data_IF_024279871715
#
_entry.id   IF_024279871715
#
_cell.length_a   1.000
_cell.length_b   1.000
_cell.length_c   1.000
_cell.angle_alpha   90.00
_cell.angle_beta   90.00
_cell.angle_gamma   90.00
#
_symmetry.space_group_name_H-M   'P 1'
#
loop_
_entity.id
_entity.type
_entity.pdbx_description
1 polymer ?
#
# COMPACT_ATOMS: atom_id res chain seq x y z
N UNK A 1 21.45 25.48 9.74
CA UNK A 1 19.70 25.03 10.07
C UNK A 1 19.99 23.78 10.07
N UNK A 2 19.86 23.09 11.10
CA UNK A 2 20.00 21.13 10.86
C UNK A 2 18.34 20.88 9.89
N UNK A 3 18.90 19.89 9.00
CA UNK A 3 18.13 19.71 8.49
C UNK A 3 16.92 18.57 9.27
N UNK A 4 15.74 18.11 9.16
CA UNK A 4 14.87 18.15 9.24
C UNK A 4 14.94 16.19 9.42
N UNK A 5 15.37 15.24 10.66
CA UNK A 5 15.67 14.23 10.94
C UNK A 5 14.07 13.52 10.93
N UNK A 6 13.47 12.54 10.20
CA UNK A 6 12.85 11.40 10.18
C UNK A 6 13.14 10.41 10.84
N UNK A 7 12.26 10.13 12.30
CA UNK A 7 12.40 9.42 13.00
C UNK A 7 12.76 7.63 12.32
N UNK A 8 13.41 7.33 11.49
CA UNK A 8 13.46 5.83 10.95
C UNK A 8 13.47 4.80 11.78
N UNK A 9 12.36 3.61 11.74
CA UNK A 9 12.54 2.31 11.93
C UNK A 9 13.48 1.27 10.60
N UNK A 10 13.94 0.46 11.83
CA UNK A 10 14.99 -0.50 10.97
C UNK A 10 14.54 -1.91 11.12
N UNK A 11 14.30 -1.79 12.97
CA UNK A 11 13.97 -3.47 13.36
C UNK A 11 12.63 -3.50 13.43
N UNK A 12 12.19 -4.70 13.02
CA UNK A 12 10.91 -5.32 13.28
C UNK A 12 11.01 -7.17 13.10
N UNK A 13 9.73 -7.35 13.92
CA UNK A 13 10.25 -8.80 13.16
C UNK A 13 8.77 -9.15 12.26
N UNK A 14 10.18 -9.79 11.21
CA UNK A 14 8.77 -10.52 10.17
C UNK A 14 9.48 -11.64 9.68
N UNK A 15 8.16 -12.46 8.76
CA UNK A 15 8.64 -13.99 8.50
C UNK A 15 8.15 -14.02 7.06
N UNK A 16 9.36 -14.41 6.33
CA UNK A 16 8.25 -15.19 4.63
C UNK A 16 7.73 -16.28 4.89
N UNK A 17 6.67 -16.39 4.00
CA UNK A 17 5.89 -17.39 4.04
C UNK A 17 4.80 -17.85 5.11
N UNK A 18 4.87 -16.59 6.48
CA UNK A 18 3.87 -16.70 7.32
C UNK A 18 3.20 -16.12 7.39
N UNK A 19 2.01 -16.39 7.82
CA UNK A 19 0.86 -15.49 8.17
C UNK A 19 0.89 -14.73 9.50
N UNK A 20 1.43 -13.99 9.83
CA UNK A 20 1.59 -13.22 11.11
C UNK A 20 0.01 -12.49 11.77
N UNK A 21 0.06 -12.45 12.95
CA UNK A 21 -0.96 -11.86 13.65
C UNK A 21 -0.72 -10.57 13.56
N UNK A 22 -1.30 -9.29 13.58
CA UNK A 22 -0.71 -8.36 14.12
C UNK A 22 -1.63 -7.71 15.01
N UNK A 23 -2.80 -7.60 14.91
CA UNK A 23 -3.59 -7.14 15.80
C UNK A 23 -5.15 -7.93 15.40
N UNK A 24 -6.05 -7.58 15.83
CA UNK A 24 -7.36 -8.56 16.06
C UNK A 24 -8.11 -9.05 14.99
N UNK A 25 -7.77 -7.63 13.69
CA UNK A 25 -8.74 -7.58 12.03
C UNK A 25 -7.65 -7.95 11.05
N UNK A 26 -5.61 -7.42 11.46
CA UNK A 26 -5.12 -7.38 10.51
C UNK A 26 -3.70 -8.76 10.73
N UNK A 27 -3.38 -9.31 9.62
CA UNK A 27 -2.74 -9.92 9.35
C UNK A 27 -1.55 -9.65 8.26
N UNK A 28 -0.71 -9.85 8.08
CA UNK A 28 0.55 -10.14 7.16
C UNK A 28 0.94 -11.25 6.79
N UNK A 29 1.24 -11.28 5.57
CA UNK A 29 2.52 -12.37 4.76
C UNK A 29 3.22 -11.53 3.73
N UNK A 30 4.70 -12.16 4.37
CA UNK A 30 5.63 -11.17 3.79
C UNK A 30 5.78 -11.99 2.38
N UNK A 31 6.54 -11.17 1.29
CA UNK A 31 7.05 -11.65 0.20
C UNK A 31 8.57 -11.77 0.63
N UNK A 32 9.25 -12.69 -0.12
CA UNK A 32 10.64 -13.22 -0.42
C UNK A 32 11.47 -12.30 -1.34
N UNK A 33 11.13 -10.73 -1.50
CA UNK A 33 11.65 -10.07 -2.92
C UNK A 33 12.69 -8.69 -1.69
N UNK A 34 13.61 -9.13 -0.57
CA UNK A 34 13.89 -7.70 -0.66
C UNK A 34 14.95 -6.92 -1.18
N UNK A 35 14.78 -5.53 -1.41
CA UNK A 35 15.54 -4.77 -1.98
C UNK A 35 15.35 -3.48 -1.50
N UNK A 36 16.51 -2.62 -2.50
CA UNK A 36 16.78 -1.27 -1.41
C UNK A 36 15.22 -0.77 -1.73
N UNK A 37 14.02 -1.14 -2.52
CA UNK A 37 13.36 -0.65 -2.88
C UNK A 37 11.83 -1.31 -2.07
N UNK A 38 12.28 -1.92 -1.68
CA UNK A 38 11.55 -3.08 -0.31
C UNK A 38 11.71 -3.19 0.86
N UNK A 39 13.01 -3.11 1.37
CA UNK A 39 13.58 -3.43 2.23
C UNK A 39 13.65 -5.02 2.31
N UNK A 40 12.58 -5.05 3.46
CA UNK A 40 12.99 -6.61 3.78
C UNK A 40 11.44 -7.65 2.72
N UNK A 41 11.11 -6.84 2.28
CA UNK A 41 10.28 -7.28 1.28
C UNK A 41 8.43 -7.01 0.79
N UNK A 42 7.73 -7.27 0.73
CA UNK A 42 6.38 -6.63 0.39
C UNK A 42 5.57 -7.57 1.06
N UNK A 43 4.96 -6.49 2.46
CA UNK A 43 3.86 -6.83 3.02
C UNK A 43 2.48 -7.04 2.72
N UNK A 44 2.35 -8.67 2.18
CA UNK A 44 1.04 -8.07 1.82
C UNK A 44 -0.16 -8.81 2.96
N UNK A 45 -1.42 -7.52 3.35
CA UNK A 45 -1.93 -7.41 4.61
C UNK A 45 -3.35 -8.12 4.45
N UNK A 46 -3.79 -9.26 5.15
CA UNK A 46 -4.87 -9.54 4.92
C UNK A 46 -5.77 -8.61 6.45
N UNK A 47 -7.01 -8.26 5.72
CA UNK A 47 -7.79 -7.58 6.79
C UNK A 47 -9.31 -8.40 7.14
N UNK A 48 -9.54 -8.67 8.28
CA UNK A 48 -10.90 -9.85 9.00
C UNK A 48 -10.49 -11.15 9.22
N UNK A 49 -11.78 -12.03 9.17
CA UNK A 49 -11.19 -12.97 9.32
C UNK A 49 -12.26 -13.94 8.89
N UNK A 50 -11.95 -15.37 8.18
CA UNK A 50 -13.36 -16.02 7.80
C UNK A 50 -13.85 -15.28 6.10
N UNK A 51 -13.91 -14.16 6.49
CA UNK A 51 -14.66 -13.34 5.01
C UNK A 51 -13.65 -12.22 5.05
N UNK A 52 -12.51 -12.57 3.95
CA UNK A 52 -11.08 -11.36 4.32
C UNK A 52 -11.00 -10.22 2.95
N UNK A 53 -10.28 -9.23 3.05
CA UNK A 53 -9.63 -8.46 2.06
C UNK A 53 -7.77 -8.88 2.02
N UNK A 54 -7.55 -8.69 1.09
CA UNK A 54 -6.09 -8.92 0.90
C UNK A 54 -5.61 -7.10 0.22
N UNK A 55 -4.90 -7.28 1.05
CA UNK A 55 -4.34 -5.67 0.32
C UNK A 55 -2.67 -5.98 -0.27
N UNK A 56 -2.41 -5.46 -1.48
CA UNK A 56 -1.21 -5.29 -2.47
C UNK A 56 -1.11 -7.20 -2.36
N UNK A 57 -1.19 -7.72 -3.15
CA UNK A 57 -1.09 -9.56 -3.19
C UNK A 57 0.44 -9.57 -3.42
N UNK A 58 1.06 -8.68 -3.95
CA UNK A 58 2.77 -8.38 -4.16
C UNK A 58 3.06 -8.65 -5.66
N UNK A 59 4.54 -8.91 -5.72
CA UNK A 59 5.30 -9.43 -6.74
C UNK A 59 4.54 -10.95 -7.63
N UNK A 60 4.83 -10.81 -8.23
CA UNK A 60 4.19 -12.48 -8.73
C UNK A 60 5.50 -13.23 -8.77
N UNK A 61 5.79 -13.74 -7.90
CA UNK A 61 6.50 -14.89 -7.22
C UNK A 61 6.12 -16.06 -6.80
N UNK A 62 6.25 -17.06 -7.39
CA UNK A 62 5.44 -18.84 -7.48
C UNK A 62 5.23 -18.46 -5.97
N UNK A 63 6.43 -18.59 -5.09
CA UNK A 63 6.49 -19.16 -4.16
C UNK A 63 4.98 -18.19 -3.10
N UNK A 64 5.47 -16.89 -3.23
CA UNK A 64 4.38 -16.16 -2.47
C UNK A 64 2.92 -16.32 -2.69
N UNK A 65 2.36 -16.50 -4.53
CA UNK A 65 1.10 -16.55 -4.69
C UNK A 65 0.85 -17.97 -4.00
N UNK A 66 1.70 -18.90 -4.06
CA UNK A 66 1.72 -20.36 -3.19
C UNK A 66 1.06 -19.85 -1.41
N UNK A 67 1.91 -19.32 -1.54
CA UNK A 67 1.71 -18.81 0.22
C UNK A 67 0.27 -18.49 0.51
N UNK A 68 0.23 -17.06 -0.12
CA UNK A 68 -1.03 -16.58 0.30
C UNK A 68 -2.42 -17.77 0.16
N UNK A 69 -2.01 -18.29 -1.20
CA UNK A 69 -3.32 -19.13 -2.09
C UNK A 69 -3.35 -20.56 -0.55
N UNK A 70 -2.29 -21.06 -0.18
CA UNK A 70 -2.24 -22.35 1.19
C UNK A 70 -2.69 -21.45 2.43
N UNK A 71 -2.52 -20.52 2.92
CA UNK A 71 -2.39 -19.57 4.11
C UNK A 71 -4.11 -19.67 4.60
N UNK A 72 -4.82 -19.36 3.10
CA UNK A 72 -5.91 -18.06 3.33
C UNK A 72 -7.11 -19.67 3.02
N UNK A 73 -6.05 -21.07 3.16
CA UNK A 73 -7.54 -21.81 2.60
C UNK A 73 -8.59 -21.62 4.05
N UNK A 74 -9.61 -22.37 3.96
CA UNK A 74 -10.88 -22.11 4.66
C UNK A 74 -11.14 -20.65 4.71
N UNK A 75 -10.77 -19.84 4.31
CA UNK A 75 -10.92 -18.80 4.43
C UNK A 75 -11.63 -18.27 2.79
N UNK A 76 -12.52 -17.36 3.19
CA UNK A 76 -13.20 -16.70 1.51
C UNK A 76 -12.51 -15.57 1.42
N UNK A 77 -11.67 -14.96 0.51
CA UNK A 77 -10.89 -13.53 0.01
C UNK A 77 -12.55 -12.96 -0.84
N UNK A 78 -12.98 -11.89 -0.31
CA UNK A 78 -14.03 -11.21 -0.94
C UNK A 78 -13.59 -10.17 -1.75
N UNK A 79 -12.67 -9.60 -1.44
CA UNK A 79 -12.17 -8.12 -1.99
C UNK A 79 -10.24 -8.53 -1.98
N UNK A 80 -9.84 -8.13 -3.68
CA UNK A 80 -8.62 -7.54 -3.57
C UNK A 80 -8.38 -5.90 -3.32
N UNK A 81 -7.72 -5.13 -2.64
CA UNK A 81 -7.40 -4.33 -2.71
C UNK A 81 -6.41 -3.64 -3.52
N UNK A 82 -5.50 -2.90 -3.94
CA UNK A 82 -4.82 -2.32 -4.73
C UNK A 82 -4.25 -0.69 -4.65
N UNK A 83 -3.08 -0.49 -3.54
CA UNK A 83 -2.46 0.92 -2.91
C UNK A 83 -1.97 1.20 -4.47
N UNK A 84 -1.23 1.11 -5.32
CA UNK A 84 -0.58 1.39 -6.54
C UNK A 84 0.02 -0.05 -7.74
N UNK A 85 -0.17 0.37 -8.26
CA UNK A 85 0.74 -0.56 -9.77
C UNK A 85 2.11 -0.63 -9.93
N UNK A 86 2.70 -0.54 -9.19
CA UNK A 86 4.33 -0.74 -8.66
C UNK A 86 4.52 -2.38 -8.95
N UNK A 87 5.60 -2.86 -9.36
CA UNK A 87 5.57 -4.67 -10.06
C UNK A 87 6.26 -5.45 -8.73
N UNK A 88 5.84 -4.98 -7.34
CA UNK A 88 6.33 -5.26 -6.10
C UNK A 88 4.68 -5.64 -5.64
N UNK A 89 3.47 -5.00 -5.92
CA UNK A 89 2.22 -4.38 -5.08
C UNK A 89 1.27 -5.16 -5.66
N UNK A 90 1.10 -5.00 -6.89
CA UNK A 90 -0.36 -5.57 -8.00
C UNK A 90 -0.36 -7.16 -8.97
N UNK A 91 1.08 -7.01 -9.15
CA UNK A 91 1.02 -8.68 -10.37
C UNK A 91 0.64 -9.67 -10.06
N UNK A 92 0.70 -10.38 -8.42
CA UNK A 92 0.00 -11.03 -8.17
C UNK A 92 -1.52 -11.41 -7.97
N UNK A 93 -2.18 -10.20 -8.04
CA UNK A 93 -3.56 -9.78 -8.50
C UNK A 93 -4.18 -10.58 -9.14
N UNK A 94 -3.85 -11.27 -10.54
CA UNK A 94 -3.90 -11.75 -11.52
C UNK A 94 -4.45 -13.10 -11.49
N UNK A 95 -3.22 -14.03 -10.99
CA UNK A 95 -3.32 -15.06 -10.75
C UNK A 95 -4.48 -15.56 -9.43
N UNK A 96 -3.83 -14.73 -8.37
CA UNK A 96 -4.89 -14.99 -7.22
C UNK A 96 -6.46 -14.89 -7.55
N UNK A 97 -7.29 -13.95 -8.20
CA UNK A 97 -8.40 -13.41 -8.26
C UNK A 97 -9.46 -14.54 -8.67
N UNK A 98 -8.26 -15.14 -9.66
CA UNK A 98 -8.88 -16.40 -10.16
C UNK A 98 -8.86 -17.51 -9.41
N UNK A 99 -8.03 -17.92 -8.70
CA UNK A 99 -8.19 -18.61 -7.48
C UNK A 99 -9.02 -18.71 -6.60
N UNK A 100 -9.33 -17.25 -5.89
CA UNK A 100 -10.11 -16.70 -4.76
C UNK A 100 -11.71 -16.58 -5.58
N UNK A 101 -11.43 -16.42 -6.47
CA UNK A 101 -13.05 -15.92 -7.10
C UNK A 101 -13.10 -14.72 -7.01
N UNK A 102 -12.85 -13.66 -6.84
CA UNK A 102 -13.14 -12.76 -6.50
C UNK A 102 -12.73 -11.48 -7.23
N UNK A 103 -12.89 -10.29 -6.95
CA UNK A 103 -12.42 -8.91 -7.70
C UNK A 103 -11.72 -8.28 -7.19
N UNK A 104 -10.77 -7.25 -8.29
CA UNK A 104 -9.87 -6.00 -7.66
C UNK A 104 -10.30 -5.24 -7.58
N UNK A 105 -9.86 -3.77 -6.64
CA UNK A 105 -10.30 -2.63 -6.25
C UNK A 105 -8.80 -2.11 -6.27
N UNK A 106 -9.28 -0.62 -7.17
CA UNK A 106 -7.74 0.17 -7.33
C UNK A 106 -8.31 1.59 -7.80
N UNK A 107 -7.58 2.51 -7.41
CA UNK A 107 -8.18 4.04 -8.64
C UNK A 107 -7.97 3.21 -9.68
N UNK A 108 -7.35 2.88 -10.31
CA UNK A 108 -6.98 2.60 -11.99
C UNK A 108 -5.99 2.13 -12.60
N UNK A 109 -5.74 1.98 -13.89
CA UNK A 109 -4.46 1.20 -13.92
C UNK A 109 -2.97 2.44 -13.63
N UNK A 110 -1.72 1.74 -14.09
CA UNK A 110 -0.59 2.13 -14.13
C UNK A 110 -0.76 3.63 -14.90
N UNK A 111 -0.49 5.08 -14.62
CA UNK A 111 -0.66 6.26 -14.80
C UNK A 111 -2.16 7.20 -14.87
N UNK A 112 -2.90 6.07 -14.03
CA UNK A 112 -4.50 7.01 -14.57
C UNK A 112 -4.56 8.17 -14.37
N UNK A 113 -4.85 8.89 -15.14
CA UNK A 113 -5.32 10.51 -14.59
C UNK A 113 -4.22 11.33 -14.95
N UNK A 114 -3.14 10.75 -15.29
CA UNK A 114 -1.90 11.77 -15.54
C UNK A 114 -1.49 11.33 -16.99
N UNK A 115 -1.37 10.20 -17.01
CA UNK A 115 0.00 9.62 -18.16
C UNK A 115 -1.05 9.41 -19.76
N UNK A 116 -1.01 10.13 -20.84
CA UNK A 116 -1.40 10.40 -21.75
C UNK A 116 -1.66 8.62 -22.55
N UNK A 117 -2.27 8.18 -23.03
CA UNK A 117 -1.99 6.98 -23.91
C UNK A 117 -1.12 6.56 -25.00
N UNK A 118 0.05 5.72 -25.12
CA UNK A 118 1.19 5.79 -25.94
C UNK A 118 2.23 6.23 -25.27
N UNK A 119 2.51 7.16 -24.27
CA UNK A 119 2.91 7.73 -23.11
C UNK A 119 4.54 6.71 -22.88
N UNK A 120 5.62 7.09 -22.56
CA UNK A 120 6.30 6.24 -21.98
C UNK A 120 6.77 6.34 -20.68
N UNK A 121 6.68 5.21 -20.07
CA UNK A 121 5.78 5.10 -18.82
C UNK A 121 7.31 4.58 -17.95
N UNK A 122 7.09 4.88 -16.79
CA UNK A 122 8.40 4.22 -15.84
C UNK A 122 8.48 2.92 -15.64
N UNK A 123 10.18 2.60 -15.70
CA UNK A 123 10.36 0.71 -15.27
C UNK A 123 9.48 0.50 -13.98
N UNK A 124 8.76 -0.44 -13.99
CA UNK A 124 8.66 -1.18 -12.62
C UNK A 124 6.48 -0.93 -12.55
N UNK A 125 6.48 -0.14 -13.44
CA UNK A 125 4.65 -0.15 -13.77
C UNK A 125 4.46 -1.47 -13.78
N UNK A 126 3.29 -1.90 -13.19
CA UNK A 126 2.73 -3.22 -14.14
C UNK A 126 1.54 -2.61 -14.30
N UNK A 127 1.75 -2.70 -15.91
CA UNK A 127 1.05 -2.06 -16.98
C UNK A 127 -0.29 -3.16 -17.39
N UNK A 128 -0.19 -4.29 -17.13
CA UNK A 128 -1.35 -5.11 -17.27
C UNK A 128 -2.17 -5.02 -16.54
N UNK A 129 -2.35 -4.48 -15.08
CA UNK A 129 -2.99 -4.59 -13.91
C UNK A 129 -4.35 -3.51 -14.40
N UNK A 130 -5.38 -3.63 -14.54
CA UNK A 130 -6.57 -3.00 -14.81
C UNK A 130 -7.57 -3.34 -13.31
N UNK A 131 -8.28 -2.28 -12.50
CA UNK A 131 -9.02 -2.94 -11.71
C UNK A 131 -10.21 -3.39 -11.82
N UNK A 132 -10.87 -4.24 -11.70
CA UNK A 132 -12.51 -4.95 -11.66
C UNK A 132 -13.28 -3.91 -11.29
N UNK A 133 -13.09 -3.14 -10.32
CA UNK A 133 -13.79 -1.82 -9.69
C UNK A 133 -12.33 -0.59 -9.30
N UNK A 134 -13.43 0.42 -9.72
CA UNK A 134 -12.31 1.36 -9.88
C UNK A 134 -12.75 2.56 -8.18
N UNK A 135 -12.36 2.57 -7.75
CA UNK A 135 -12.48 3.35 -6.29
C UNK A 135 -11.53 4.84 -6.42
N UNK A 136 -11.97 5.59 -5.41
CA UNK A 136 -11.87 7.48 -5.54
C UNK A 136 -12.20 7.50 -4.00
N UNK A 137 -11.48 8.95 -3.84
CA UNK A 137 -11.36 9.45 -2.51
C UNK A 137 -12.80 9.44 -2.03
N UNK A 138 -12.91 8.85 -0.74
CA UNK A 138 -14.16 8.80 0.39
C UNK A 138 -14.69 7.06 -0.31
N UNK A 139 -14.93 6.53 -1.11
CA UNK A 139 -15.48 5.53 -1.38
C UNK A 139 -15.31 4.29 0.31
N UNK A 140 -16.79 4.11 0.25
CA UNK A 140 -16.70 3.18 1.07
C UNK A 140 -16.64 1.69 0.89
N UNK A 141 -15.84 0.85 1.55
CA UNK A 141 -15.57 -0.65 1.12
C UNK A 141 -16.49 -1.76 2.50
N UNK A 142 -17.22 -2.35 2.15
CA UNK A 142 -18.11 -2.77 3.22
C UNK A 142 -17.81 -4.47 3.51
N UNK A 143 -17.14 -5.19 4.53
CA UNK A 143 -17.06 -6.14 4.19
C UNK A 143 -17.76 -7.23 5.69
N UNK A 144 -16.99 -7.90 6.01
CA UNK A 144 -17.80 -8.71 7.21
C UNK A 144 -16.81 -8.72 8.22
N UNK A 145 -17.50 -7.97 9.09
CA UNK A 145 -16.77 -7.40 10.15
C UNK A 145 -15.68 -6.35 10.73
N UNK A 146 -15.33 -5.64 8.74
CA UNK A 146 -14.44 -4.96 8.72
C UNK A 146 -14.98 -3.34 7.62
N UNK A 147 -14.98 -2.27 7.85
CA UNK A 147 -14.73 -1.52 6.98
C UNK A 147 -13.62 -0.66 6.47
N UNK A 148 -13.76 -0.40 5.32
CA UNK A 148 -12.48 0.59 4.56
C UNK A 148 -12.57 1.87 3.72
N UNK A 149 -12.40 2.74 4.23
CA UNK A 149 -12.35 3.91 3.51
C UNK A 149 -11.32 4.09 2.76
N UNK A 150 -11.53 4.46 1.30
CA UNK A 150 -10.43 4.64 0.23
C UNK A 150 -9.90 6.20 0.58
N UNK A 151 -8.57 6.07 0.41
CA UNK A 151 -8.39 7.98 0.59
C UNK A 151 -6.98 8.15 -0.32
N UNK A 152 -7.61 8.33 -1.62
CA UNK A 152 -6.82 8.66 -2.31
C UNK A 152 -5.42 9.64 -2.03
N UNK A 153 -4.24 9.31 -2.22
CA UNK A 153 -2.89 9.87 -2.16
C UNK A 153 -1.83 10.01 -3.05
N UNK A 154 -2.24 10.70 -4.35
CA UNK A 154 -1.56 10.61 -5.05
C UNK A 154 -0.13 11.72 -5.00
N UNK A 155 1.00 11.14 -5.39
CA UNK A 155 2.73 11.57 -5.68
C UNK A 155 3.42 10.60 -5.93
N UNK A 156 3.38 9.76 -5.21
CA UNK A 156 4.60 8.27 -5.56
C UNK A 156 4.27 7.35 -7.12
N UNK A 157 2.90 7.55 -7.11
CA UNK A 157 1.73 7.40 -8.11
C UNK A 157 0.85 8.21 -8.88
N UNK A 158 0.06 8.66 -9.70
CA UNK A 158 -0.84 9.18 -9.74
C UNK A 158 -2.18 8.33 -9.28
N UNK A 159 -1.70 7.29 -9.61
CA UNK A 159 -3.68 5.99 -9.01
C UNK A 159 -2.90 5.97 -7.48
N UNK A 160 -2.40 6.14 -7.27
CA UNK A 160 -1.47 5.77 -5.11
C UNK A 160 -2.95 6.41 -4.53
N UNK A 161 -3.55 5.05 -3.92
CA UNK A 161 -4.72 5.15 -2.70
C UNK A 161 -4.47 4.28 -1.49
N UNK A 162 -4.88 5.09 -0.40
CA UNK A 162 -4.39 4.32 0.88
C UNK A 162 -6.14 3.52 1.45
N UNK A 163 -5.73 3.05 2.26
CA UNK A 163 -7.17 2.18 2.82
C UNK A 163 -7.14 2.25 4.31
N UNK A 164 -8.10 3.09 4.56
CA UNK A 164 -8.37 3.35 6.39
C UNK A 164 -9.41 1.92 6.56
N UNK A 165 -9.07 1.28 7.61
CA UNK A 165 -10.23 0.39 8.05
C UNK A 165 -9.97 1.34 9.21
N UNK A 166 -11.84 1.14 9.24
CA UNK A 166 -12.29 1.93 10.41
C UNK A 166 -12.45 1.33 11.94
N UNK A 167 -12.55 0.15 11.79
CA UNK A 167 -12.66 -0.84 13.00
C UNK A 167 -11.29 -0.41 14.09
N UNK A 168 -10.05 0.00 13.46
CA UNK A 168 -8.32 -0.19 13.97
C UNK A 168 -8.57 1.13 14.02
N UNK A 169 -8.98 2.09 13.16
CA UNK A 169 -8.25 3.28 12.94
C UNK A 169 -6.80 3.68 12.26
N UNK A 170 -6.60 2.52 11.29
CA UNK A 170 -5.63 2.08 10.96
C UNK A 170 -5.72 2.41 9.46
N UNK A 171 -4.70 3.07 8.82
CA UNK A 171 -4.25 3.01 7.39
C UNK A 171 -3.73 2.22 6.75
N UNK A 172 -3.66 1.52 5.67
CA UNK A 172 -2.82 0.94 5.12
C UNK A 172 -1.88 2.00 4.13
N UNK A 173 -0.52 2.66 4.03
CA UNK A 173 -0.35 3.36 3.34
C UNK A 173 0.34 3.26 2.18
N UNK A 174 0.61 2.18 1.43
CA UNK A 174 1.60 1.34 0.95
C UNK A 174 2.95 1.60 0.92
N UNK A 175 3.26 2.65 -0.08
CA UNK A 175 4.46 3.52 -0.63
C UNK A 175 4.48 4.82 -0.57
N UNK A 176 3.40 6.08 0.18
CA UNK A 176 2.89 6.75 0.40
C UNK A 176 3.90 7.30 1.60
N UNK A 177 3.70 6.55 3.04
CA UNK A 177 4.35 6.83 4.23
C UNK A 177 5.16 5.81 3.84
N UNK A 178 6.09 5.80 4.89
CA UNK A 178 7.45 4.01 5.18
C UNK A 178 7.91 4.64 6.44
N UNK A 179 7.79 3.47 7.05
CA UNK A 179 8.76 3.54 8.07
C UNK A 179 10.31 3.80 8.25
N UNK A 180 10.93 3.18 7.15
CA UNK A 180 12.13 2.89 7.13
C UNK A 180 13.28 3.54 6.20
N UNK A 181 12.14 4.71 4.83
CA UNK A 181 12.73 4.92 3.86
C UNK A 181 11.81 6.24 3.62
N UNK A 182 12.05 7.22 2.88
CA UNK A 182 11.32 8.37 2.08
C UNK A 182 10.97 7.26 0.98
N UNK A 183 9.66 7.87 0.14
CA UNK A 183 9.09 7.48 -0.59
C UNK A 183 9.51 8.06 -2.01
N UNK A 184 9.74 7.45 -2.95
CA UNK A 184 10.54 7.72 -4.19
C UNK A 184 9.37 8.00 -4.77
N UNK A 185 9.74 9.74 -5.48
CA UNK A 185 8.83 10.57 -6.51
C UNK A 185 9.51 10.90 -7.65
N UNK A 186 9.25 9.82 -8.58
CA UNK A 186 9.96 10.10 -9.80
C UNK A 186 9.06 10.11 -10.99
N UNK A 187 9.41 11.40 -11.88
CA UNK A 187 8.57 11.52 -13.37
C UNK A 187 8.98 10.43 -14.21
N UNK A 188 7.63 10.17 -15.07
CA UNK A 188 6.84 11.03 -15.71
C UNK A 188 5.22 10.54 -14.82
N UNK A 189 5.22 9.29 -13.81
CA UNK A 189 3.92 9.30 -13.20
C UNK A 189 4.10 10.08 -12.01
N UNK A 190 5.53 10.42 -10.73
CA UNK A 190 5.22 10.63 -9.76
C UNK A 190 5.17 12.34 -9.85
N UNK A 191 5.25 13.04 -9.00
CA UNK A 191 4.65 14.57 -8.61
C UNK A 191 4.81 14.75 -7.29
N UNK A 192 5.92 15.88 -7.01
CA UNK A 192 6.34 15.90 -5.86
C UNK A 192 4.83 16.91 -5.22
N UNK A 193 4.76 17.58 -5.78
CA UNK A 193 3.14 18.65 -5.61
C UNK A 193 1.89 18.08 -4.59
N UNK A 194 2.24 16.78 -5.88
CA UNK A 194 1.05 16.36 -5.64
C UNK A 194 1.35 15.42 -3.93
N UNK A 195 2.40 14.55 -3.91
CA UNK A 195 2.81 13.81 -2.79
C UNK A 195 2.99 14.64 -1.42
N UNK A 196 3.20 16.28 -1.56
CA UNK A 196 2.92 17.10 -0.17
C UNK A 196 1.63 17.31 -0.07
N UNK A 197 0.77 17.33 -1.34
CA UNK A 197 -0.73 17.85 -0.60
C UNK A 197 -1.85 16.11 -0.08
N UNK A 198 -0.90 15.48 -0.29
CA UNK A 198 -1.66 14.50 0.42
C UNK A 198 -1.18 13.72 1.65
N UNK A 199 0.41 14.22 1.52
CA UNK A 199 1.01 14.17 3.39
C UNK A 199 0.45 15.36 4.28
N UNK A 200 -0.39 16.34 3.89
CA UNK A 200 -1.14 17.44 4.55
C UNK A 200 -2.43 16.98 4.64
N UNK A 201 -2.93 16.23 3.61
CA UNK A 201 -4.38 15.79 3.46
C UNK A 201 -4.25 14.56 5.05
N UNK A 202 -3.28 13.69 5.04
CA UNK A 202 -3.25 12.86 6.24
C UNK A 202 -3.23 13.55 7.74
N UNK A 203 -2.16 14.69 7.56
CA UNK A 203 -2.50 15.51 9.40
C UNK A 203 -3.68 15.62 9.74
N UNK A 204 -4.60 15.73 8.62
CA UNK A 204 -6.11 16.11 8.52
C UNK A 204 -6.92 14.66 9.39
N UNK A 205 -6.68 13.58 9.17
CA UNK A 205 -7.28 12.26 9.62
C UNK A 205 -6.96 11.81 10.99
N UNK A 206 -7.67 11.06 11.48
CA UNK A 206 -7.74 10.77 13.07
C UNK A 206 -7.30 9.13 12.90
N UNK A 207 -6.81 8.92 12.13
CA UNK A 207 -6.01 7.28 12.01
C UNK A 207 -4.72 7.53 13.34
N UNK A 208 -4.69 6.59 13.56
CA UNK A 208 -3.32 6.03 14.99
C UNK A 208 -2.34 5.68 14.49
N UNK A 209 -2.73 4.26 13.51
CA UNK A 209 -1.50 3.72 13.63
C UNK A 209 -1.41 3.52 11.41
N UNK A 210 -0.51 3.73 11.17
CA UNK A 210 -0.08 3.37 9.37
C UNK A 210 0.43 1.47 9.43
N UNK A 211 0.32 1.06 7.99
CA UNK A 211 0.72 0.21 8.07
C UNK A 211 1.19 -0.06 6.58
N UNK A 212 2.50 0.49 6.60
CA UNK A 212 2.72 0.62 5.06
C UNK A 212 3.03 -1.05 4.17
N UNK A 213 3.32 -0.88 2.92
CA UNK A 213 3.32 -2.26 2.57
C UNK A 213 5.26 -2.83 2.56
N UNK A 214 5.89 -1.83 2.94
CA UNK A 214 7.36 -2.26 3.21
C UNK A 214 7.93 -1.69 4.69
N UNK A 215 8.47 -2.78 5.42
CA UNK A 215 8.34 -1.99 6.83
C UNK A 215 7.42 -2.31 8.12
N UNK A 216 7.63 -2.20 9.19
CA UNK A 216 7.03 -2.16 10.36
C UNK A 216 6.12 -0.48 10.29
N UNK A 217 5.14 -0.85 11.11
CA UNK A 217 3.71 0.19 11.43
C UNK A 217 4.63 1.22 11.79
N UNK A 218 3.99 2.58 11.93
CA UNK A 218 4.16 3.93 12.18
C UNK A 218 2.72 4.51 13.30
N UNK A 219 3.56 4.60 14.65
CA UNK A 219 2.41 4.71 15.61
C UNK A 219 1.99 6.05 15.96
N UNK A 220 3.50 6.87 15.70
CA UNK A 220 3.09 8.54 15.91
C UNK A 220 2.92 8.85 14.68
N UNK A 221 1.94 8.92 14.18
CA UNK A 221 1.80 9.25 12.91
C UNK A 221 1.81 10.74 12.23
N UNK A 222 1.07 11.51 13.43
CA UNK A 222 1.06 13.06 12.80
C UNK A 222 3.15 13.80 12.75
N UNK A 223 3.74 13.42 13.86
CA UNK A 223 4.83 13.58 14.16
C UNK A 223 5.66 13.12 12.74
N UNK A 224 5.26 11.59 12.41
CA UNK A 224 6.35 11.57 11.54
C UNK A 224 5.95 11.93 10.15
N UNK A 225 4.43 12.09 9.37
CA UNK A 225 4.45 12.48 8.52
C UNK A 225 4.46 14.28 8.36
N UNK A 226 4.50 14.58 9.42
CA UNK A 226 5.15 16.23 9.49
C UNK A 226 6.74 16.39 9.44
N UNK A 227 7.07 15.39 9.92
CA UNK A 227 8.77 15.34 9.50
C UNK A 227 9.09 14.95 7.94
N UNK A 228 7.93 13.66 7.30
CA UNK A 228 8.48 14.26 5.69
C UNK A 228 7.73 15.04 4.75
N UNK A 229 6.86 16.01 5.78
CA UNK A 229 6.48 17.32 4.67
C UNK A 229 8.12 18.06 4.65
N UNK A 230 8.39 18.14 6.16
CA UNK A 230 9.98 19.07 6.24
C UNK A 230 10.69 18.78 5.68
N UNK A 231 10.99 17.42 5.60
CA UNK A 231 12.31 16.89 4.97
C UNK A 231 12.39 17.46 3.60
N UNK A 232 11.05 17.33 2.83
CA UNK A 232 11.04 17.80 1.48
C UNK A 232 11.22 19.35 1.29
N UNK A 233 10.49 19.96 2.07
CA UNK A 233 10.70 21.90 2.23
C UNK A 233 11.94 22.11 2.13
N UNK A 234 12.95 21.47 2.74
CA UNK A 234 13.65 21.43 3.02
C UNK A 234 14.72 21.31 2.16
N UNK A 235 14.79 20.49 0.98
CA UNK A 235 15.28 20.10 0.24
C UNK A 235 15.19 20.71 -1.68
N UNK A 236 13.85 21.56 -1.23
CA UNK A 236 13.52 22.25 -2.07
C UNK A 236 14.46 24.04 -1.78
N UNK A 237 14.46 24.05 -1.24
CA UNK A 237 15.75 25.63 -0.71
C UNK A 237 17.13 25.94 -0.61
#
# INVERSE_FOLDING_TARGET
VMATKIPFIYEYEYSYGALEELTPLIRRVTAPNPSGFTFHGTGTYIIGRGNVAVVDPGPLIEEHVKALENLLQGETVTHILITHTHADHSPAAAPLKKVWGTKTYGYGPHGAGKIEPGAQIEAGGDMEFIPDVEVRDGDIIEGDGWTVECVYTPGHTSNHICFSLKEENALFTGDHVMGWSTSVIGPPDGDMTSYISSLEKLLLRDDEIYWPTHGTCITDVKNFVQAFIDHRLDRER
#
